data_IF_059348276971
#
_entry.id   IF_059348276971
#
_cell.length_a   1.000
_cell.length_b   1.000
_cell.length_c   1.000
_cell.angle_alpha   90.00
_cell.angle_beta   90.00
_cell.angle_gamma   90.00
#
_symmetry.space_group_name_H-M   'P 1'
#
loop_
_entity.id
_entity.type
_entity.pdbx_description
1 polymer ?
#
# COMPACT_ATOMS: atom_id res chain seq x y z
N UNK A 1 -51.92 8.18 39.29
CA UNK A 1 -51.77 9.60 39.32
C UNK A 1 -50.69 10.06 38.49
N UNK A 2 -51.53 10.47 37.08
CA UNK A 2 -50.37 10.02 35.65
C UNK A 2 -49.77 11.98 35.72
N UNK A 3 -48.25 11.95 35.26
CA UNK A 3 -48.67 13.09 34.49
C UNK A 3 -46.94 12.97 33.55
N UNK A 4 -47.30 13.20 32.48
CA UNK A 4 -46.81 13.09 30.79
C UNK A 4 -46.31 14.52 30.68
N UNK A 5 -45.27 14.22 30.72
CA UNK A 5 -44.65 15.25 29.87
C UNK A 5 -43.12 14.81 28.58
N UNK A 6 -43.20 14.77 28.08
CA UNK A 6 -42.31 15.30 26.48
C UNK A 6 -41.38 16.24 26.45
N UNK A 7 -40.03 15.28 26.12
CA UNK A 7 -39.16 15.69 25.39
C UNK A 7 -38.23 14.45 24.61
N UNK A 8 -38.87 14.29 23.33
CA UNK A 8 -37.70 13.03 22.50
C UNK A 8 -36.88 14.33 22.64
N UNK A 9 -35.42 13.59 23.24
CA UNK A 9 -34.09 14.65 22.78
C UNK A 9 -34.13 13.93 20.92
N UNK A 10 -34.37 15.02 19.66
CA UNK A 10 -33.68 15.24 18.39
C UNK A 10 -32.53 14.95 18.69
N UNK A 11 -32.31 13.98 18.17
CA UNK A 11 -30.87 12.84 17.86
C UNK A 11 -30.17 13.84 17.01
N UNK A 12 -28.76 14.60 17.75
CA UNK A 12 -27.72 15.18 16.65
C UNK A 12 -27.26 14.28 15.78
N UNK A 13 -27.76 13.22 15.16
CA UNK A 13 -27.22 12.53 14.63
C UNK A 13 -26.18 12.47 13.37
N UNK A 14 -26.42 13.76 13.24
CA UNK A 14 -26.06 13.96 11.70
C UNK A 14 -24.97 14.17 12.03
N UNK A 15 -24.02 15.06 12.78
CA UNK A 15 -22.70 14.98 13.01
C UNK A 15 -21.91 13.87 13.51
N UNK A 16 -22.79 12.90 13.80
CA UNK A 16 -21.98 11.30 14.24
C UNK A 16 -21.87 10.68 12.79
N UNK A 17 -22.21 11.29 11.91
CA UNK A 17 -22.03 10.49 10.40
C UNK A 17 -21.41 11.02 9.47
N UNK A 18 -20.97 11.86 8.98
CA UNK A 18 -19.80 12.52 8.35
C UNK A 18 -18.20 11.87 8.62
N UNK A 19 -18.12 12.83 9.59
CA UNK A 19 -16.83 12.62 9.97
C UNK A 19 -16.23 11.15 10.15
N UNK A 20 -17.06 10.49 10.75
CA UNK A 20 -17.00 8.87 10.88
C UNK A 20 -16.49 7.95 9.59
N UNK A 21 -18.17 8.72 8.62
CA UNK A 21 -17.78 7.41 7.18
C UNK A 21 -16.37 8.03 6.66
N UNK A 22 -15.49 9.27 7.10
CA UNK A 22 -14.26 9.86 6.16
C UNK A 22 -13.22 8.73 6.93
N UNK A 23 -13.26 8.82 7.89
CA UNK A 23 -11.65 7.87 8.91
C UNK A 23 -12.86 6.04 8.94
N UNK A 24 -10.64 6.18 7.59
CA UNK A 24 -11.04 4.55 7.37
C UNK A 24 -10.86 3.53 8.30
N UNK A 25 -10.76 2.63 8.56
CA UNK A 25 -10.73 1.59 9.53
C UNK A 25 -9.25 0.86 9.16
N UNK A 26 -8.73 0.78 8.07
CA UNK A 26 -7.66 0.97 7.45
C UNK A 26 -6.80 1.61 6.43
N UNK A 27 -5.21 1.54 6.25
CA UNK A 27 -4.88 2.37 5.22
C UNK A 27 -3.41 0.96 4.82
N UNK A 28 -3.85 0.62 3.45
CA UNK A 28 -3.17 -0.09 3.16
C UNK A 28 -1.54 0.46 2.37
N UNK A 29 -0.04 -0.42 2.81
CA UNK A 29 0.96 -0.62 1.80
C UNK A 29 1.25 -1.78 1.19
N UNK A 30 1.09 -2.12 0.01
CA UNK A 30 1.66 -3.43 -0.57
C UNK A 30 2.97 -3.20 -1.09
N UNK A 31 3.64 -4.23 -0.36
CA UNK A 31 4.99 -4.58 -0.99
C UNK A 31 5.49 -5.53 0.16
N UNK A 32 6.67 -6.11 -0.16
CA UNK A 32 7.56 -7.34 -0.19
C UNK A 32 7.53 -6.93 1.29
N UNK A 33 8.64 -8.07 1.82
CA UNK A 33 9.81 -7.55 3.20
C UNK A 33 10.61 -6.79 2.78
N UNK A 34 11.79 -6.22 3.09
CA UNK A 34 11.06 -5.27 4.55
C UNK A 34 10.33 -4.16 4.39
N UNK A 35 9.65 -4.14 3.79
CA UNK A 35 9.41 -2.92 3.17
C UNK A 35 7.52 -3.16 4.17
N UNK A 36 7.27 -3.93 3.64
CA UNK A 36 5.84 -4.69 4.99
C UNK A 36 6.09 -4.61 6.09
N UNK A 37 7.37 -4.55 6.87
CA UNK A 37 7.40 -4.20 7.88
C UNK A 37 7.72 -2.67 9.14
N UNK A 38 8.15 -2.07 7.86
CA UNK A 38 8.63 -0.87 8.17
C UNK A 38 6.96 0.44 8.45
N UNK A 39 6.16 -0.50 7.42
CA UNK A 39 4.24 0.25 6.89
C UNK A 39 3.95 -0.66 8.17
N UNK A 40 3.70 -2.04 8.97
CA UNK A 40 3.38 -2.13 9.67
C UNK A 40 3.65 -1.72 11.29
N UNK A 41 4.81 -1.76 11.52
CA UNK A 41 5.57 -0.73 12.25
C UNK A 41 5.01 0.88 12.50
N UNK A 42 5.05 1.64 11.61
CA UNK A 42 4.18 2.68 11.41
C UNK A 42 2.61 2.62 11.46
N UNK A 43 1.87 1.22 11.42
CA UNK A 43 0.33 1.27 11.51
C UNK A 43 -0.17 1.27 9.93
N UNK A 44 0.43 0.92 9.18
CA UNK A 44 -0.29 0.80 8.51
C UNK A 44 -0.47 -1.03 8.02
N UNK A 45 -1.61 -1.17 7.01
CA UNK A 45 -2.11 -2.62 6.82
C UNK A 45 -1.28 -3.47 5.80
N UNK A 46 -0.55 -3.87 6.06
CA UNK A 46 0.72 -4.61 4.95
C UNK A 46 0.20 -5.42 4.18
N UNK A 47 1.04 -5.36 2.77
CA UNK A 47 -0.09 -6.56 2.03
C UNK A 47 0.73 -6.44 0.77
N UNK A 48 0.60 -7.96 -0.26
CA UNK A 48 1.15 -7.49 -1.57
C UNK A 48 0.19 -8.14 -2.79
N UNK A 49 1.16 -8.11 -3.87
CA UNK A 49 -0.10 -8.97 -5.00
C UNK A 49 -0.27 -10.03 -5.25
N UNK A 50 -1.23 -11.00 -5.16
CA UNK A 50 -1.14 -12.33 -5.59
C UNK A 50 0.23 -13.04 -6.17
N UNK A 51 0.40 -12.41 -7.48
CA UNK A 51 1.59 -12.45 -8.01
C UNK A 51 2.76 -12.27 -8.00
N UNK A 52 3.19 -11.72 -6.89
CA UNK A 52 4.27 -11.34 -6.27
C UNK A 52 4.70 -12.16 -4.79
N UNK A 53 5.96 -12.31 -4.95
CA UNK A 53 6.49 -12.88 -3.55
C UNK A 53 6.41 -11.92 -2.44
N UNK A 54 5.90 -12.60 -1.49
CA UNK A 54 5.25 -11.44 -0.04
C UNK A 54 7.23 -11.55 0.65
N UNK A 55 8.08 -12.95 0.66
CA UNK A 55 8.82 -12.33 1.35
C UNK A 55 9.99 -13.69 0.37
N UNK A 56 11.12 -12.68 0.37
CA UNK A 56 12.11 -13.36 -0.08
C UNK A 56 12.85 -14.64 0.86
N UNK A 57 13.55 -15.90 0.71
CA UNK A 57 13.71 -16.92 1.11
C UNK A 57 14.98 -16.52 2.27
N UNK A 58 15.78 -15.32 2.34
CA UNK A 58 16.62 -14.78 3.54
C UNK A 58 15.28 -14.22 4.87
N UNK A 59 14.22 -14.36 4.47
CA UNK A 59 13.42 -14.21 5.64
C UNK A 59 12.41 -14.96 5.89
N UNK A 60 12.44 -16.08 5.47
CA UNK A 60 11.04 -17.27 5.38
C UNK A 60 11.02 -17.73 7.10
N UNK A 61 12.06 -17.27 7.85
CA UNK A 61 11.99 -17.13 9.70
C UNK A 61 11.34 -16.28 9.82
N UNK A 62 10.53 -15.09 9.79
CA UNK A 62 9.94 -14.39 10.10
C UNK A 62 8.71 -14.34 9.21
N UNK A 63 7.51 -13.76 10.57
CA UNK A 63 6.46 -14.03 10.42
C UNK A 63 6.01 -12.81 10.57
N UNK A 64 5.11 -12.35 8.75
CA UNK A 64 4.58 -10.81 9.01
C UNK A 64 3.50 -11.46 8.21
N UNK A 65 2.17 -10.62 9.22
CA UNK A 65 0.76 -11.11 8.55
C UNK A 65 0.75 -10.27 7.25
N UNK A 66 -0.17 -11.21 6.41
CA UNK A 66 -0.50 -10.28 4.85
C UNK A 66 -2.07 -9.82 5.72
N UNK A 67 -1.78 -8.47 5.70
CA UNK A 67 -3.28 -7.85 6.04
C UNK A 67 -4.19 -7.50 4.76
N UNK A 68 -3.34 -7.45 3.39
CA UNK A 68 -4.08 -6.57 2.28
C UNK A 68 -3.40 -7.63 1.17
N UNK A 69 -4.57 -8.95 0.60
CA UNK A 69 -4.45 -9.46 -0.86
C UNK A 69 -4.67 -8.79 -2.04
N UNK A 70 -4.13 -8.26 -2.71
CA UNK A 70 -4.54 -7.30 -4.24
C UNK A 70 -4.30 -8.49 -5.11
N UNK A 71 -4.74 -8.04 -6.33
CA UNK A 71 -5.31 -8.98 -7.69
C UNK A 71 -4.41 -8.73 -9.17
N UNK A 72 -3.48 -9.09 -9.14
CA UNK A 72 -3.34 -8.66 -10.95
C UNK A 72 -3.75 -8.34 -11.84
N UNK A 73 -4.46 -7.43 -11.58
CA UNK A 73 -5.75 -7.01 -12.49
C UNK A 73 -5.01 -6.89 -14.34
N UNK A 74 -3.34 -6.24 -14.21
CA UNK A 74 -2.86 -6.79 -15.63
C UNK A 74 -2.97 -7.98 -16.02
N UNK A 75 -3.11 -8.89 -15.41
CA UNK A 75 -3.04 -10.49 -16.12
C UNK A 75 -3.74 -11.49 -14.38
N UNK A 76 -5.30 -11.28 -15.20
CA UNK A 76 -6.50 -11.37 -13.70
C UNK A 76 -6.70 -13.28 -13.62
N UNK A 77 -6.58 -13.81 -12.78
CA UNK A 77 -6.49 -15.24 -12.59
C UNK A 77 -7.14 -15.65 -10.88
N UNK A 78 -8.47 -15.54 -11.20
CA UNK A 78 -9.49 -16.14 -10.37
C UNK A 78 -8.74 -17.52 -9.12
N UNK A 79 -8.89 -18.30 -10.09
CA UNK A 79 -8.12 -19.72 -9.49
C UNK A 79 -6.31 -19.13 -8.88
N UNK A 80 -5.88 -18.52 -9.17
CA UNK A 80 -4.73 -18.42 -8.53
C UNK A 80 -5.03 -17.61 -7.07
N UNK A 81 -5.64 -16.23 -7.47
CA UNK A 81 -6.08 -15.30 -6.35
C UNK A 81 -6.71 -16.43 -5.01
N UNK A 82 -7.48 -17.34 -5.40
CA UNK A 82 -8.55 -17.82 -4.43
C UNK A 82 -7.31 -18.81 -3.88
N UNK A 83 -6.30 -19.75 -4.43
CA UNK A 83 -5.25 -20.73 -3.53
C UNK A 83 -4.49 -19.41 -2.61
N UNK A 84 -4.12 -17.72 -3.22
CA UNK A 84 -3.48 -17.21 -2.50
C UNK A 84 -4.15 -16.95 -1.45
N UNK A 85 -5.35 -16.32 -1.62
CA UNK A 85 -5.76 -16.05 -0.20
C UNK A 85 -6.20 -17.31 0.14
N UNK A 86 -6.46 -18.21 -0.10
CA UNK A 86 -6.33 -19.20 1.11
C UNK A 86 -5.20 -20.04 1.87
N UNK A 87 -4.14 -19.67 1.05
CA UNK A 87 -2.95 -19.53 1.44
C UNK A 87 -2.36 -18.21 2.78
N UNK A 88 -2.82 -17.56 2.47
CA UNK A 88 -2.44 -16.47 3.63
C UNK A 88 -3.34 -16.02 4.47
N UNK A 89 -4.71 -16.07 3.98
CA UNK A 89 -6.06 -15.74 5.01
C UNK A 89 -5.98 -14.27 5.47
N UNK A 90 -6.00 -13.49 3.88
CA UNK A 90 -5.38 -12.40 4.36
C UNK A 90 -6.85 -11.49 5.19
N UNK A 91 -6.95 -10.51 5.88
CA UNK A 91 -7.69 -9.40 6.42
C UNK A 91 -8.53 -8.85 5.57
N UNK A 92 -7.78 -8.31 4.38
CA UNK A 92 -8.79 -7.84 3.28
C UNK A 92 -8.34 -8.42 1.89
N UNK A 93 -8.80 -8.25 0.97
CA UNK A 93 -8.85 -9.25 -0.47
C UNK A 93 -9.77 -8.22 -1.37
N UNK A 94 -8.80 -7.65 -2.55
CA UNK A 94 -9.10 -7.62 -3.54
C UNK A 94 -8.86 -8.80 -4.57
N UNK A 95 -10.65 -9.06 -5.38
CA UNK A 95 -10.68 -10.32 -5.42
C UNK A 95 -10.64 -9.78 -7.33
N UNK A 96 -11.20 -8.37 -7.89
CA UNK A 96 -11.27 -8.67 -9.37
C UNK A 96 -11.47 -6.95 -9.39
N UNK A 97 -10.77 -6.86 -11.06
CA UNK A 97 -11.84 -6.03 -11.82
C UNK A 97 -13.12 -6.01 -12.55
N UNK A 98 -14.36 -6.03 -12.33
CA UNK A 98 -15.86 -6.14 -13.18
C UNK A 98 -15.95 -5.25 -14.05
N UNK A 99 -15.75 -5.46 -15.23
CA UNK A 99 -16.05 -4.83 -16.44
C UNK A 99 -17.53 -4.83 -16.97
N UNK A 100 -18.53 -5.97 -16.02
CA UNK A 100 -19.67 -5.78 -16.40
C UNK A 100 -20.36 -6.67 -15.80
N UNK A 101 -22.00 -6.57 -15.18
CA UNK A 101 -23.19 -7.23 -14.22
C UNK A 101 -22.52 -8.84 -14.29
N UNK A 102 -22.08 -9.69 -14.79
CA UNK A 102 -21.92 -10.87 -14.91
C UNK A 102 -20.73 -11.57 -14.11
N UNK A 103 -19.93 -10.56 -14.54
CA UNK A 103 -18.15 -10.81 -14.23
C UNK A 103 -18.23 -10.22 -12.49
N UNK A 104 -19.19 -9.16 -12.05
CA UNK A 104 -19.69 -8.90 -10.73
C UNK A 104 -20.14 -9.96 -10.13
N UNK A 105 -21.26 -10.68 -10.15
CA UNK A 105 -21.88 -11.39 -10.35
C UNK A 105 -20.76 -12.87 -9.81
N UNK A 106 -20.39 -13.14 -10.28
CA UNK A 106 -18.96 -14.26 -10.37
C UNK A 106 -18.25 -14.27 -9.47
N UNK A 107 -17.55 -12.80 -9.09
CA UNK A 107 -17.00 -12.31 -8.12
C UNK A 107 -17.43 -12.42 -6.75
N UNK A 108 -18.66 -12.13 -7.03
CA UNK A 108 -20.23 -12.43 -5.83
C UNK A 108 -20.36 -13.78 -5.11
N UNK A 109 -20.29 -14.64 -6.15
CA UNK A 109 -20.54 -16.12 -5.76
C UNK A 109 -19.26 -16.77 -5.54
N UNK A 110 -18.15 -16.24 -5.76
CA UNK A 110 -16.86 -16.60 -5.67
C UNK A 110 -16.83 -15.99 -3.71
N UNK A 111 -16.69 -15.04 -3.70
CA UNK A 111 -16.57 -14.19 -2.10
C UNK A 111 -17.77 -15.06 -1.12
N UNK A 112 -18.53 -15.70 -1.62
CA UNK A 112 -19.86 -16.08 -0.89
C UNK A 112 -18.85 -17.82 -0.76
N UNK A 113 -18.24 -18.33 -1.31
CA UNK A 113 -17.50 -19.68 -1.13
C UNK A 113 -16.62 -19.52 -0.49
N UNK A 114 -15.97 -18.27 -0.11
CA UNK A 114 -14.27 -18.05 0.10
C UNK A 114 -15.21 -17.87 1.42
N UNK A 115 -15.84 -17.30 2.13
CA UNK A 115 -16.54 -16.68 3.27
C UNK A 115 -17.00 -17.98 4.16
N UNK A 116 -16.97 -19.41 3.64
CA UNK A 116 -17.08 -20.56 4.12
C UNK A 116 -15.71 -20.82 4.98
N UNK A 117 -14.32 -20.01 4.50
CA UNK A 117 -13.43 -20.58 4.80
C UNK A 117 -12.65 -19.39 5.09
N UNK A 118 -12.94 -18.57 5.35
CA UNK A 118 -12.40 -16.94 5.77
C UNK A 118 -13.46 -15.62 5.76
N UNK A 119 -14.23 -16.19 6.78
CA UNK A 119 -15.09 -15.44 7.23
C UNK A 119 -14.94 -14.19 7.63
N UNK A 120 -13.92 -13.87 8.33
CA UNK A 120 -13.52 -12.51 8.59
C UNK A 120 -12.92 -11.74 7.84
N UNK A 121 -12.72 -12.13 6.37
CA UNK A 121 -11.87 -11.26 5.50
C UNK A 121 -13.04 -10.62 4.89
N UNK A 122 -12.64 -9.20 4.59
CA UNK A 122 -12.94 -8.23 3.99
C UNK A 122 -12.82 -8.27 2.33
N UNK A 123 -13.99 -8.47 1.86
CA UNK A 123 -13.47 -9.09 0.24
C UNK A 123 -13.94 -7.27 -0.62
N UNK A 124 -13.42 -6.84 -1.43
CA UNK A 124 -13.43 -5.69 -2.44
C UNK A 124 -13.73 -6.50 -3.74
N UNK A 125 -14.84 -6.02 -4.72
CA UNK A 125 -14.69 -6.16 -6.02
C UNK A 125 -14.45 -4.68 -6.36
N UNK A 126 -14.06 -4.27 -7.81
CA UNK A 126 -13.72 -3.09 -8.42
C UNK A 126 -14.57 -2.91 -9.79
N UNK A 127 -15.81 -2.23 -9.80
CA UNK A 127 -16.41 -2.09 -11.01
C UNK A 127 -15.86 -1.24 -11.75
N UNK A 128 -15.82 -1.86 -13.06
CA UNK A 128 -15.62 -0.50 -14.14
C UNK A 128 -16.45 -0.28 -14.98
N UNK A 129 -17.88 -0.49 -14.96
CA UNK A 129 -19.36 0.02 -15.07
C UNK A 129 -20.17 0.46 -14.29
N UNK A 130 -21.07 1.02 -14.89
CA UNK A 130 -22.41 1.33 -13.70
C UNK A 130 -23.45 -0.45 -13.47
N UNK A 131 -23.23 -0.92 -14.31
CA UNK A 131 -23.81 -1.81 -14.22
C UNK A 131 -23.45 -3.25 -13.10
N UNK A 132 -22.20 -3.17 -13.43
CA UNK A 132 -21.17 -3.78 -12.16
C UNK A 132 -21.43 -3.24 -10.85
N UNK A 133 -21.42 -2.17 -10.47
CA UNK A 133 -21.80 -1.25 -8.91
C UNK A 133 -23.30 -1.68 -8.96
N UNK A 134 -24.18 -2.01 -9.71
CA UNK A 134 -25.86 -1.90 -9.39
C UNK A 134 -25.54 -3.69 -9.28
N UNK A 135 -24.65 -4.71 -9.54
CA UNK A 135 -25.00 -6.13 -9.45
C UNK A 135 -24.18 -6.30 -8.37
N UNK A 136 -22.93 -5.67 -7.73
CA UNK A 136 -22.70 -6.08 -6.29
C UNK A 136 -23.37 -5.86 -5.04
N UNK A 137 -23.32 -6.55 -4.31
CA UNK A 137 -24.69 -5.75 -3.07
C UNK A 137 -23.85 -5.12 -1.97
N UNK A 138 -24.65 -4.21 -1.04
CA UNK A 138 -24.08 -3.54 -0.29
C UNK A 138 -23.26 -4.09 0.68
N UNK A 139 -23.23 -5.46 0.84
CA UNK A 139 -22.44 -5.56 2.04
C UNK A 139 -21.09 -6.14 1.47
N UNK A 140 -20.70 -5.76 0.48
CA UNK A 140 -19.74 -6.17 -0.29
C UNK A 140 -18.82 -4.51 -0.95
N UNK A 141 -17.60 -4.94 -0.38
CA UNK A 141 -17.34 -3.57 -0.34
C UNK A 141 -17.19 -3.24 -1.86
N UNK A 142 -16.90 -2.13 -2.34
CA UNK A 142 -16.79 -1.41 -3.88
C UNK A 142 -15.02 -0.74 -3.82
N UNK A 143 -14.78 -1.27 -4.45
CA UNK A 143 -13.93 -0.75 -5.21
C UNK A 143 -13.30 0.62 -6.17
N UNK A 144 -13.33 2.01 -5.31
CA UNK A 144 -13.41 3.01 -6.32
C UNK A 144 -11.48 3.06 -6.81
N UNK A 145 -11.41 3.01 -8.22
CA UNK A 145 -10.45 2.90 -9.14
C UNK A 145 -10.46 4.50 -9.08
N UNK A 146 -9.00 4.85 -8.58
CA UNK A 146 -8.63 6.76 -8.53
C UNK A 146 -7.25 6.45 -9.28
N UNK A 147 -6.43 5.73 -8.87
CA UNK A 147 -4.85 4.87 -9.47
C UNK A 147 -4.77 4.32 -11.07
N UNK A 148 -3.34 4.03 -11.21
CA UNK A 148 -3.03 2.94 -12.49
C UNK A 148 -4.20 2.30 -12.83
N UNK A 149 -5.38 2.28 -13.70
CA UNK A 149 -6.28 1.29 -14.18
C UNK A 149 -6.71 1.49 -15.59
N UNK A 150 -6.90 0.56 -16.67
CA UNK A 150 -7.53 0.42 -18.01
C UNK A 150 -8.89 1.69 -17.55
N UNK A 151 -9.89 1.63 -16.69
CA UNK A 151 -11.08 2.52 -16.53
C UNK A 151 -11.35 3.31 -14.86
N UNK A 152 -11.15 3.97 -15.08
CA UNK A 152 -11.37 4.87 -13.61
C UNK A 152 -13.06 5.24 -13.09
N UNK A 153 -13.06 5.51 -12.17
CA UNK A 153 -14.49 4.94 -11.19
C UNK A 153 -15.41 6.42 -11.72
N UNK A 154 -14.52 7.42 -11.96
CA UNK A 154 -15.05 8.83 -12.13
C UNK A 154 -15.30 8.49 -13.77
N UNK A 155 -14.87 8.05 -14.61
CA UNK A 155 -15.22 7.99 -16.00
C UNK A 155 -16.43 7.24 -16.29
N UNK A 156 -16.92 6.49 -15.67
CA UNK A 156 -18.51 5.98 -16.08
C UNK A 156 -19.57 6.09 -15.02
N UNK A 157 -19.42 6.50 -13.63
CA UNK A 157 -20.26 6.35 -12.86
C UNK A 157 -19.83 8.31 -12.04
N UNK A 158 -20.75 8.51 -11.24
CA UNK A 158 -21.45 9.76 -10.40
C UNK A 158 -21.21 9.66 -9.20
N UNK A 159 -21.16 10.46 -8.72
CA UNK A 159 -20.60 10.33 -7.05
C UNK A 159 -21.91 9.55 -5.78
N UNK A 160 -23.04 10.22 -6.18
CA UNK A 160 -23.91 9.66 -5.98
C UNK A 160 -24.34 8.08 -6.24
N UNK A 161 -23.69 7.48 -7.42
CA UNK A 161 -23.38 5.72 -7.32
C UNK A 161 -22.86 5.59 -6.45
N UNK A 162 -22.02 5.83 -5.61
CA UNK A 162 -21.06 5.60 -4.55
C UNK A 162 -21.34 5.85 -3.13
N UNK A 163 -22.82 6.57 -3.18
CA UNK A 163 -22.66 7.23 -1.61
C UNK A 163 -23.71 6.30 -0.83
N UNK A 164 -23.75 5.47 0.42
CA UNK A 164 -24.53 4.65 1.44
C UNK A 164 -23.47 3.35 1.02
N UNK A 165 -22.33 3.51 0.24
CA UNK A 165 -21.70 2.28 -0.09
C UNK A 165 -20.51 2.24 0.55
N UNK A 166 -19.84 1.16 1.27
CA UNK A 166 -18.99 0.97 1.55
C UNK A 166 -17.57 1.01 0.64
N UNK A 167 -16.84 1.70 0.57
CA UNK A 167 -15.81 2.03 -0.74
C UNK A 167 -14.15 2.10 0.30
N UNK A 168 -13.43 1.28 -0.77
CA UNK A 168 -12.05 1.43 -0.64
C UNK A 168 -11.33 1.79 -2.20
N UNK A 169 -10.98 3.09 -1.16
CA UNK A 169 -9.93 3.58 -2.55
C UNK A 169 -8.65 3.07 -3.02
N UNK A 170 -8.96 2.64 -4.54
CA UNK A 170 -7.83 1.90 -5.15
C UNK A 170 -6.30 3.10 -5.77
N UNK A 171 -5.20 3.21 -5.15
CA UNK A 171 -3.72 3.97 -5.69
C UNK A 171 -5.00 5.50 -6.26
N UNK A 172 -3.81 5.88 -7.05
CA UNK A 172 -3.67 7.50 -6.64
C UNK A 172 -2.68 8.01 -5.21
N UNK A 173 -2.27 9.30 -6.27
CA UNK A 173 -1.41 9.96 -5.14
C UNK A 173 -2.71 10.50 -4.05
N UNK A 174 -1.97 10.58 -2.72
CA UNK A 174 -3.03 11.23 -1.42
C UNK A 174 -3.84 12.06 -1.87
N UNK A 175 -3.04 13.24 -2.45
CA UNK A 175 -4.11 14.36 -2.90
C UNK A 175 -5.46 13.81 -3.42
N UNK A 176 -5.06 13.33 -4.54
CA UNK A 176 -6.05 13.04 -5.40
C UNK A 176 -6.79 11.75 -4.70
N UNK A 177 -6.64 10.95 -3.74
CA UNK A 177 -7.40 10.35 -3.28
C UNK A 177 -8.44 11.14 -1.90
N UNK A 178 -7.72 12.29 -1.12
CA UNK A 178 -8.50 13.16 -0.45
C UNK A 178 -9.52 13.82 -1.63
N UNK A 179 -9.46 14.29 -2.60
CA UNK A 179 -10.11 14.48 -3.20
C UNK A 179 -11.59 13.65 -3.45
N UNK A 180 -11.29 12.60 -3.79
CA UNK A 180 -12.65 11.88 -3.84
C UNK A 180 -12.75 11.45 -2.26
N UNK A 181 -12.18 11.10 -1.39
CA UNK A 181 -12.76 11.04 0.22
C UNK A 181 -14.09 12.60 0.28
N UNK A 182 -13.54 13.88 -0.20
CA UNK A 182 -14.10 14.55 0.32
C UNK A 182 -15.58 14.77 -0.24
N UNK A 183 -15.63 14.55 -1.71
CA UNK A 183 -16.85 14.20 -2.58
C UNK A 183 -17.68 13.12 -2.10
N UNK A 184 -17.31 11.98 -1.90
CA UNK A 184 -18.15 11.00 -1.69
C UNK A 184 -19.05 10.96 -0.02
N UNK A 185 -17.78 11.98 0.81
CA UNK A 185 -18.30 12.03 2.26
C UNK A 185 -19.25 13.45 2.93
N UNK A 186 -18.67 14.43 1.80
CA UNK A 186 -19.28 15.76 2.23
C UNK A 186 -20.93 15.69 2.25
N UNK A 187 -21.45 16.97 2.75
CA UNK A 187 -22.65 16.89 2.97
C UNK A 187 -23.52 17.26 1.68
N UNK A 188 -24.40 16.68 1.30
CA UNK A 188 -25.45 17.21 -0.19
C UNK A 188 -26.33 17.95 0.23
N UNK A 189 -26.93 18.57 -0.86
CA UNK A 189 -27.93 19.36 -0.59
C UNK A 189 -29.22 18.61 -0.89
N UNK A 190 -29.30 17.32 -1.38
CA UNK A 190 -29.98 16.17 -1.45
C UNK A 190 -30.35 15.38 -0.04
N UNK A 191 -29.19 15.49 0.88
CA UNK A 191 -29.10 15.05 1.87
C UNK A 191 -29.04 13.49 1.70
N UNK A 192 -27.93 13.31 0.50
CA UNK A 192 -27.71 11.49 0.71
C UNK A 192 -26.80 11.32 1.10
N UNK A 193 -26.94 10.22 2.03
CA UNK A 193 -25.88 9.31 2.95
C UNK A 193 -24.44 9.29 2.45
N UNK A 194 -23.42 10.42 3.06
CA UNK A 194 -21.80 9.93 2.84
C UNK A 194 -21.76 8.30 2.28
N UNK A 195 -20.92 7.77 1.67
CA UNK A 195 -20.44 7.03 1.51
C UNK A 195 -19.41 6.72 2.12
N UNK A 196 -19.28 5.12 3.04
CA UNK A 196 -18.21 4.84 4.03
C UNK A 196 -17.18 4.35 3.81
N UNK A 197 -16.13 5.27 3.76
CA UNK A 197 -14.54 5.00 3.08
C UNK A 197 -13.82 4.04 4.60
N UNK A 198 -13.80 2.87 4.09
CA UNK A 198 -13.57 1.72 4.97
C UNK A 198 -11.71 1.73 4.76
N UNK A 199 -11.06 1.53 3.51
CA UNK A 199 -9.66 1.58 3.32
C UNK A 199 -9.39 2.53 2.25
N UNK A 200 -7.80 2.56 2.12
CA UNK A 200 -7.30 3.00 0.86
C UNK A 200 -5.87 2.38 0.57
N UNK A 201 -5.35 2.22 -0.24
CA UNK A 201 -4.22 1.75 -0.37
C UNK A 201 -3.29 2.77 -1.91
N UNK A 202 -2.18 2.80 -1.71
CA UNK A 202 -1.08 3.52 -2.47
C UNK A 202 0.49 3.22 -2.53
N UNK A 203 1.07 2.42 -3.62
CA UNK A 203 2.28 2.05 -3.73
C UNK A 203 3.16 2.85 -4.24
N UNK A 204 3.25 3.94 -4.16
CA UNK A 204 4.03 4.89 -5.37
C UNK A 204 5.51 5.18 -4.51
N UNK A 205 5.10 5.13 -3.35
CA UNK A 205 6.36 5.85 -2.31
C UNK A 205 7.43 5.02 -2.88
N UNK A 206 7.59 3.66 -3.06
CA UNK A 206 8.55 2.42 -3.28
C UNK A 206 9.31 2.88 -4.85
N UNK A 207 8.74 3.36 -5.58
CA UNK A 207 9.09 4.31 -7.32
C UNK A 207 10.03 5.73 -7.02
N UNK A 208 9.51 6.14 -5.64
CA UNK A 208 10.19 7.69 -5.72
C UNK A 208 10.89 7.43 -5.00
N UNK A 209 11.75 6.58 -4.52
CA UNK A 209 12.60 6.08 -3.60
C UNK A 209 13.76 5.43 -4.33
N UNK A 210 13.09 4.41 -5.38
CA UNK A 210 14.30 4.78 -6.36
C UNK A 210 15.20 5.68 -6.93
N UNK A 211 14.18 6.74 -6.98
CA UNK A 211 15.21 7.97 -7.58
C UNK A 211 15.67 9.11 -6.23
N UNK A 212 15.86 8.50 -5.29
CA UNK A 212 16.03 9.65 -4.22
C UNK A 212 14.54 10.28 -3.64
N UNK A 213 13.99 10.29 -4.36
CA UNK A 213 12.83 11.23 -4.52
C UNK A 213 11.59 10.80 -2.93
N UNK A 214 11.31 11.40 -2.04
CA UNK A 214 10.53 11.21 -0.72
C UNK A 214 9.63 11.92 -1.31
N UNK A 215 7.98 11.14 -0.64
CA UNK A 215 6.99 12.03 -0.65
C UNK A 215 6.91 13.24 0.29
N UNK A 216 5.87 14.17 -0.31
CA UNK A 216 5.49 15.09 1.07
C UNK A 216 3.91 15.58 0.66
N UNK A 217 3.08 16.40 1.30
CA UNK A 217 1.97 17.00 1.01
C UNK A 217 1.79 17.62 -0.03
N UNK A 218 3.13 18.03 -0.37
CA UNK A 218 3.36 19.45 -1.97
C UNK A 218 3.89 18.42 -2.60
N UNK A 219 4.11 16.99 -3.26
CA UNK A 219 4.97 16.66 -3.75
C UNK A 219 6.29 15.70 -3.76
N UNK A 220 6.70 15.37 -4.37
CA UNK A 220 7.85 15.04 -4.35
C UNK A 220 8.46 16.04 -4.01
N UNK A 221 9.58 15.21 -2.86
CA UNK A 221 11.33 15.96 -2.35
C UNK A 221 12.29 15.19 -2.95
N UNK A 222 13.19 15.88 -4.06
CA UNK A 222 14.21 15.11 -4.21
C UNK A 222 15.61 15.69 -3.64
N UNK A 223 15.03 16.29 -2.39
CA UNK A 223 16.20 16.65 -1.22
C UNK A 223 16.92 15.60 -0.35
N UNK A 224 16.45 14.37 -1.04
CA UNK A 224 16.67 12.74 -0.71
C UNK A 224 18.17 12.61 -1.49
N UNK A 225 18.03 13.18 -2.47
CA UNK A 225 19.50 12.82 -3.62
C UNK A 225 20.54 13.61 -2.82
N UNK A 226 20.92 14.82 -2.75
CA UNK A 226 21.40 15.51 -1.92
C UNK A 226 21.74 15.25 0.03
N UNK A 227 21.24 14.17 0.04
CA UNK A 227 21.15 13.97 1.97
C UNK A 227 22.49 12.25 1.60
N UNK A 228 23.73 13.19 2.28
CA UNK A 228 24.47 11.76 1.94
C UNK A 228 23.72 10.17 3.07
N UNK A 229 23.59 9.68 1.75
CA UNK A 229 24.07 8.26 2.34
C UNK A 229 22.40 7.43 2.39
N UNK A 230 21.16 7.81 2.19
CA UNK A 230 19.73 7.15 2.22
C UNK A 230 19.56 6.03 1.01
N UNK A 231 19.25 4.95 2.14
CA UNK A 231 19.21 4.17 1.48
C UNK A 231 17.68 4.17 0.80
N UNK A 232 17.19 3.10 -0.03
CA UNK A 232 15.48 3.00 -0.40
C UNK A 232 14.35 2.71 0.53
N UNK A 233 14.94 2.09 1.38
CA UNK A 233 14.08 1.58 2.74
C UNK A 233 13.73 2.61 3.34
N UNK A 234 15.01 3.70 3.69
CA UNK A 234 15.02 4.70 4.82
C UNK A 234 14.36 5.72 4.19
N UNK A 235 14.39 6.06 2.81
CA UNK A 235 13.26 7.33 1.78
C UNK A 235 11.98 7.00 1.92
N UNK A 236 11.58 5.20 2.00
CA UNK A 236 10.24 4.75 1.83
C UNK A 236 9.40 4.87 3.36
N UNK A 237 10.64 4.16 4.45
CA UNK A 237 10.19 4.65 5.96
C UNK A 237 9.69 5.70 5.65
N UNK A 238 10.19 7.35 5.41
CA UNK A 238 10.54 8.66 5.56
C UNK A 238 8.83 8.71 5.30
N UNK A 239 8.82 8.53 3.79
CA UNK A 239 7.88 8.48 2.57
C UNK A 239 6.43 8.23 3.74
N UNK A 240 6.55 6.71 3.82
CA UNK A 240 5.50 6.47 4.95
C UNK A 240 4.88 6.99 6.47
N UNK A 241 5.87 7.31 7.10
CA UNK A 241 5.61 9.09 7.90
C UNK A 241 5.02 9.77 7.42
N UNK A 242 5.19 10.40 6.58
CA UNK A 242 4.95 11.71 6.31
C UNK A 242 3.49 11.12 5.59
N UNK A 243 3.29 10.13 4.99
CA UNK A 243 1.95 9.34 4.33
C UNK A 243 0.89 9.33 5.44
N UNK A 244 0.92 8.34 6.71
CA UNK A 244 0.79 8.77 8.00
C UNK A 244 -0.08 10.50 8.50
N UNK A 245 0.99 11.49 8.60
CA UNK A 245 0.80 11.74 9.16
C UNK A 245 -0.18 13.21 8.04
N UNK A 246 -0.14 13.16 6.66
CA UNK A 246 -1.16 13.88 6.27
C UNK A 246 -2.61 13.35 6.34
N UNK A 247 -2.43 11.54 6.46
CA UNK A 247 -3.82 11.29 6.58
C UNK A 247 -4.46 11.85 7.89
N UNK A 248 -3.27 11.47 8.96
CA UNK A 248 -3.69 12.36 10.40
C UNK A 248 -4.26 13.71 10.17
N UNK A 249 -3.78 14.73 9.71
CA UNK A 249 -3.95 16.14 9.65
C UNK A 249 -5.38 16.00 9.12
N UNK A 250 -5.83 14.89 7.60
CA UNK A 250 -6.81 15.40 7.26
C UNK A 250 -8.16 14.11 7.68
N UNK A 251 -7.92 13.85 9.06
CA UNK A 251 -8.67 13.06 10.17
C UNK A 251 -9.18 11.87 8.74
N UNK A 252 -8.75 10.74 8.22
CA UNK A 252 -8.60 9.85 7.17
C UNK A 252 -8.25 8.61 8.13
N UNK A 253 -7.37 8.85 8.69
CA UNK A 253 -6.40 7.85 9.60
C UNK A 253 -6.97 7.16 10.39
N UNK A 254 -6.96 5.77 10.55
CA UNK A 254 -7.58 4.91 11.46
C UNK A 254 -7.18 5.21 13.05
N UNK A 255 -7.76 4.70 14.03
CA UNK A 255 -8.19 5.00 15.16
C UNK A 255 -6.70 4.07 15.71
N UNK A 256 -7.65 2.38 15.64
CA UNK A 256 -6.66 1.78 15.37
C UNK A 256 -5.66 0.76 14.90
N UNK A 257 -4.77 1.03 15.23
CA UNK A 257 -3.18 0.31 14.41
C UNK A 257 -3.17 -1.14 14.67
N UNK A 258 -3.19 -2.06 14.09
CA UNK A 258 -2.38 -3.18 13.93
C UNK A 258 -1.71 -3.07 15.03
N UNK A 259 -1.39 -4.36 15.81
CA UNK A 259 -0.77 -4.30 17.15
C UNK A 259 0.82 -5.21 16.63
N UNK A 260 1.59 -5.02 16.88
CA UNK A 260 3.25 -4.96 16.52
C UNK A 260 3.75 -6.54 17.70
N UNK A 261 3.92 -7.32 17.65
CA UNK A 261 4.88 -8.41 18.75
C UNK A 261 6.28 -7.65 17.49
N UNK A 262 7.54 -7.34 18.31
CA UNK A 262 8.34 -6.42 17.72
C UNK A 262 9.19 -7.63 17.33
N UNK A 263 9.28 -8.45 16.04
CA UNK A 263 9.86 -9.25 15.23
C UNK A 263 10.80 -8.75 15.01
N UNK A 264 12.06 -8.97 15.32
CA UNK A 264 13.50 -8.74 15.12
C UNK A 264 14.10 -9.08 13.67
N UNK A 265 14.30 -8.26 12.81
CA UNK A 265 15.05 -8.67 11.52
C UNK A 265 16.17 -9.48 11.32
N UNK A 266 16.44 -10.50 11.26
CA UNK A 266 17.98 -10.81 11.43
C UNK A 266 18.42 -11.17 10.02
N UNK A 267 19.02 -10.40 9.41
CA UNK A 267 19.56 -10.04 8.01
C UNK A 267 20.88 -9.61 8.11
N UNK A 268 21.91 -9.74 8.28
CA UNK A 268 23.36 -9.31 8.38
C UNK A 268 23.87 -8.24 7.40
N UNK A 269 23.44 -8.22 6.39
CA UNK A 269 23.67 -7.25 4.91
C UNK A 269 25.06 -7.95 4.49
N UNK A 270 25.17 -7.36 3.46
CA UNK A 270 26.67 -7.95 2.19
C UNK A 270 27.50 -6.89 3.18
N UNK A 271 29.06 -7.78 3.21
CA UNK A 271 29.73 -7.16 3.64
C UNK A 271 31.33 -7.00 2.71
N UNK A 272 32.61 -6.15 3.44
CA UNK A 272 33.37 -5.96 2.52
C UNK A 272 33.95 -7.06 1.78
N UNK A 273 33.67 -8.20 2.62
CA UNK A 273 34.64 -10.02 1.91
C UNK A 273 33.71 -10.21 0.77
N UNK A 274 32.12 -10.02 0.69
CA UNK A 274 31.39 -10.48 -0.08
C UNK A 274 31.53 -10.26 -1.76
N UNK A 275 32.75 -8.72 -1.87
CA UNK A 275 33.22 -8.48 -3.54
C UNK A 275 33.51 -9.75 -3.91
N UNK A 276 33.22 -9.70 -4.79
CA UNK A 276 34.30 -10.86 -5.98
C UNK A 276 35.15 -10.13 -6.43
N UNK A 277 35.10 -8.53 -6.91
CA UNK A 277 36.51 -8.05 -7.99
C UNK A 277 36.34 -6.67 -7.05
N UNK A 278 37.56 -6.23 -7.43
CA UNK A 278 38.35 -4.87 -7.18
C UNK A 278 37.74 -3.81 -7.83
N UNK A 279 37.13 -3.87 -8.87
CA UNK A 279 36.75 -3.51 -10.11
C UNK A 279 35.04 -2.94 -9.78
N UNK A 280 34.91 -1.34 -9.79
CA UNK A 280 33.35 -0.41 -9.83
C UNK A 280 32.91 -1.19 -10.99
N UNK A 281 31.62 -1.61 -10.14
CA UNK A 281 30.61 -2.21 -11.10
C UNK A 281 30.09 -0.98 -12.35
N UNK A 282 30.18 0.03 -12.23
CA UNK A 282 29.46 0.97 -12.76
C UNK A 282 31.00 1.17 -13.68
N UNK A 283 31.99 1.91 -12.85
CA UNK A 283 33.00 2.46 -13.55
C UNK A 283 33.93 2.42 -14.44
N UNK A 284 34.45 0.67 -13.57
CA UNK A 284 35.86 -0.30 -13.80
C UNK A 284 36.92 0.31 -12.81
N UNK A 285 36.55 1.40 -12.08
CA UNK A 285 37.67 2.17 -11.55
C UNK A 285 37.68 0.99 -9.94
N UNK A 286 39.33 1.22 -9.05
CA UNK A 286 39.51 0.41 -8.40
C UNK A 286 38.75 1.07 -7.38
N UNK A 287 37.93 -0.14 -6.20
CA UNK A 287 36.93 -0.15 -5.66
C UNK A 287 37.63 0.64 -4.18
N UNK A 288 38.74 0.04 -4.03
CA UNK A 288 39.70 0.22 -3.09
C UNK A 288 40.95 1.50 -2.64
N UNK A 289 40.66 2.20 -3.64
CA UNK A 289 41.40 3.60 -4.18
C UNK A 289 40.96 4.66 -3.21
N UNK A 290 39.51 4.38 -2.57
CA UNK A 290 38.98 5.87 -1.56
C UNK A 290 39.48 5.47 -0.11
N UNK A 291 39.46 6.49 0.74
CA UNK A 291 39.61 6.21 2.24
C UNK A 291 39.29 5.97 3.01
N UNK A 292 37.73 6.10 2.11
CA UNK A 292 36.79 5.02 2.74
C UNK A 292 36.12 3.73 2.98
N UNK A 293 36.56 3.24 1.44
CA UNK A 293 36.56 2.19 0.93
C UNK A 293 35.29 2.01 0.54
N UNK A 294 34.89 0.46 -0.09
CA UNK A 294 33.94 0.23 -1.17
C UNK A 294 32.34 0.60 -0.66
N UNK A 295 31.78 1.25 -1.44
CA UNK A 295 30.13 0.83 -0.63
C UNK A 295 29.76 -0.58 -1.41
N UNK A 296 29.10 -1.67 -0.75
CA UNK A 296 28.65 -2.47 -1.03
C UNK A 296 27.25 -2.88 -1.30
N UNK A 297 26.49 -3.54 -2.64
CA UNK A 297 25.29 -3.48 -2.56
C UNK A 297 25.10 -5.24 -2.42
N UNK A 298 23.56 -5.49 -2.26
CA UNK A 298 23.15 -6.57 -2.32
C UNK A 298 22.03 -6.04 -3.35
N UNK A 299 21.54 -7.20 -4.19
CA UNK A 299 20.94 -6.88 -5.38
C UNK A 299 19.41 -7.88 -5.34
N UNK A 300 18.28 -8.36 -5.37
CA UNK A 300 16.97 -8.83 -5.84
C UNK A 300 17.20 -10.20 -6.67
N UNK A 301 18.23 -9.67 -7.84
CA UNK A 301 18.79 -10.93 -8.59
C UNK A 301 19.82 -11.89 -8.01
N UNK A 302 20.54 -11.72 -6.63
CA UNK A 302 21.56 -12.40 -5.28
C UNK A 302 22.41 -11.65 -5.82
N UNK A 303 22.77 -10.85 -7.00
CA UNK A 303 24.23 -10.28 -7.19
C UNK A 303 24.55 -9.10 -5.83
N UNK A 304 26.10 -9.29 -5.86
CA UNK A 304 26.98 -8.42 -4.56
C UNK A 304 27.78 -7.24 -5.28
N UNK A 305 27.46 -6.12 -5.26
CA UNK A 305 28.13 -5.28 -6.01
C UNK A 305 28.75 -4.42 -5.38
N UNK A 306 30.31 -3.70 -6.13
CA UNK A 306 31.11 -3.03 -5.26
C UNK A 306 31.05 -1.86 -6.00
N UNK A 307 31.68 -0.68 -5.33
CA UNK A 307 31.35 0.59 -5.59
C UNK A 307 32.26 1.83 -5.21
N UNK A 308 32.95 2.63 -6.03
CA UNK A 308 33.94 3.14 -5.63
C UNK A 308 33.23 4.52 -5.21
N UNK A 309 31.89 5.04 -5.30
CA UNK A 309 31.36 6.03 -4.92
C UNK A 309 29.69 5.66 -4.66
N UNK A 310 29.18 6.60 -4.18
CA UNK A 310 27.90 6.61 -3.91
C UNK A 310 26.89 7.17 -5.73
N UNK A 311 27.22 7.76 -6.66
CA UNK A 311 27.28 8.00 -7.46
C UNK A 311 27.00 6.99 -8.73
N UNK A 312 28.02 5.79 -8.29
CA UNK A 312 28.36 4.87 -9.20
C UNK A 312 27.46 3.73 -8.66
N UNK A 313 27.13 3.69 -7.15
CA UNK A 313 25.89 2.81 -6.72
C UNK A 313 24.46 2.91 -7.52
N UNK A 314 23.88 4.61 -7.62
CA UNK A 314 23.15 4.84 -7.45
C UNK A 314 23.10 4.28 -9.17
N UNK A 315 23.44 5.42 -9.61
CA UNK A 315 23.48 5.31 -11.28
C UNK A 315 23.50 3.54 -11.85
N UNK A 316 24.62 3.09 -11.66
CA UNK A 316 24.21 1.34 -11.93
C UNK A 316 23.20 0.48 -11.45
N UNK A 317 22.34 0.83 -10.50
CA UNK A 317 20.98 0.57 -10.01
C UNK A 317 19.97 0.74 -10.36
N UNK A 318 19.89 2.24 -10.82
CA UNK A 318 19.10 2.89 -11.96
C UNK A 318 18.84 2.39 -13.04
N UNK A 319 19.98 2.31 -13.74
CA UNK A 319 20.05 1.90 -15.15
C UNK A 319 19.44 0.33 -15.17
N UNK A 320 19.79 -0.21 -14.27
CA UNK A 320 19.92 -1.61 -14.60
C UNK A 320 18.18 -1.84 -13.79
N UNK A 321 17.65 -1.07 -12.93
CA UNK A 321 16.08 -1.50 -12.31
C UNK A 321 16.55 -2.08 -11.22
N UNK A 322 17.42 -2.39 -10.50
CA UNK A 322 17.73 -3.20 -9.39
C UNK A 322 17.26 -2.25 -8.27
N UNK A 323 16.88 -3.93 -7.69
CA UNK A 323 15.86 -3.36 -5.70
C UNK A 323 16.66 -4.05 -4.97
N UNK A 324 17.00 -3.34 -4.02
CA UNK A 324 17.64 -3.62 -2.64
C UNK A 324 17.11 -4.63 -1.89
N UNK A 325 17.69 -5.91 -1.29
CA UNK A 325 17.27 -6.39 -0.76
C UNK A 325 16.43 -6.84 0.68
N UNK A 326 17.49 -6.07 1.47
CA UNK A 326 17.30 -5.54 2.94
C UNK A 326 16.54 -4.20 3.18
N UNK A 327 17.10 -3.56 2.29
CA UNK A 327 17.15 -1.92 2.42
C UNK A 327 18.56 -1.16 2.94
N UNK A 328 17.85 -1.03 4.10
CA UNK A 328 19.08 -0.49 4.88
C UNK A 328 20.30 -1.15 5.30
N UNK A 329 20.39 -2.42 5.29
CA UNK A 329 20.77 -3.30 5.94
C UNK A 329 21.62 -4.19 4.53
N UNK A 330 20.85 -4.01 3.17
CA UNK A 330 21.38 -4.60 2.05
C UNK A 330 22.51 -3.61 1.41
N UNK A 331 22.80 -2.82 1.68
CA UNK A 331 24.26 -1.58 1.22
C UNK A 331 24.72 -1.12 2.57
N UNK A 332 26.10 -1.83 2.37
CA UNK A 332 27.41 -1.76 3.15
C UNK A 332 27.56 0.07 2.90
N UNK A 333 28.02 0.67 4.25
CA UNK A 333 28.18 2.02 3.17
C UNK A 333 29.27 2.52 4.29
N UNK A 334 30.33 2.90 3.71
CA UNK A 334 31.34 3.17 4.39
C UNK A 334 31.55 4.30 5.68
N UNK A 335 31.80 4.32 6.79
CA UNK A 335 32.31 4.74 7.81
C UNK A 335 32.72 6.58 6.98
N UNK A 336 32.25 7.77 7.90
CA UNK A 336 32.06 8.93 7.58
C UNK A 336 33.98 9.64 8.02
#
# INVERSE_FOLDING_TARGET
MAIHDSADPVSNSTTETHTDARQAAYVAFLHRVPFALDALALGFLPGFREDCTYQQSQFDTLECPVGMLDNDFRNPDLDRYVDRALEYEPDVGVIGDAYDAAEAQSYVDTIRELQGSLAETEFIIVPKCRAAIEAIPDDIVLGYSRGYAETLAHEFSAPVDWRGRRVHILGGSPPKQLEVVEQLTQPTLTGDPPADIVGLDWNGLHRGAQFGEFWTADGWDDSGRDADHVTVRKTVRHSLSRLKKFWQDHGVWPDSTPQVDETELTYSGPTLGDIESAACTECSANVWTTDRGPYVAEYDTGAVCGYCCYECYFSHRHRNNLEEVAGDRSVYIPPA
#
